data_IF_521945626729
#
_entry.id   IF_521945626729
#
_cell.length_a   1.000
_cell.length_b   1.000
_cell.length_c   1.000
_cell.angle_alpha   90.00
_cell.angle_beta   90.00
_cell.angle_gamma   90.00
#
_symmetry.space_group_name_H-M   'P 1'
#
loop_
_entity.id
_entity.type
_entity.pdbx_description
1 polymer ?
#
# COMPACT_ATOMS: atom_id res chain seq x y z
N UNK A 1 -36.21 7.12 15.16
CA UNK A 1 -35.66 5.79 15.96
C UNK A 1 -34.71 6.08 17.15
N UNK A 2 -34.63 5.70 18.14
CA UNK A 2 -33.61 6.44 19.45
C UNK A 2 -32.54 6.21 19.47
N UNK A 3 -31.42 6.28 18.88
CA UNK A 3 -30.43 5.98 19.17
C UNK A 3 -29.81 5.81 20.03
N UNK A 4 -29.81 6.56 21.27
CA UNK A 4 -29.74 6.76 22.76
C UNK A 4 -29.63 4.91 23.61
N UNK A 5 -30.64 4.40 22.96
CA UNK A 5 -31.06 2.98 23.55
C UNK A 5 -29.86 2.15 23.31
N UNK A 6 -29.31 1.82 22.35
CA UNK A 6 -27.90 0.90 21.64
C UNK A 6 -26.44 1.48 21.99
N UNK A 7 -26.75 2.78 22.65
CA UNK A 7 -25.47 3.32 23.37
C UNK A 7 -25.33 2.89 24.82
N UNK A 8 -26.47 2.91 24.93
CA UNK A 8 -26.22 2.08 26.51
C UNK A 8 -25.98 0.72 27.17
N UNK A 9 -26.41 -0.11 26.15
CA UNK A 9 -26.03 -1.65 26.40
C UNK A 9 -24.59 -2.22 26.39
N UNK A 10 -24.08 -1.45 25.97
CA UNK A 10 -22.30 -1.52 25.67
C UNK A 10 -21.77 -1.02 27.68
N UNK A 11 -22.55 0.06 28.22
CA UNK A 11 -21.76 0.69 28.98
C UNK A 11 -22.00 -0.24 30.96
N UNK A 12 -22.42 -1.07 30.86
CA UNK A 12 -22.80 -2.10 32.16
C UNK A 12 -22.36 -3.32 31.98
N UNK A 13 -21.05 -3.89 31.26
CA UNK A 13 -20.48 -5.45 31.42
C UNK A 13 -18.91 -4.59 31.65
N UNK A 14 -18.47 -4.60 32.19
CA UNK A 14 -16.84 -4.38 32.90
C UNK A 14 -16.72 -6.00 32.11
N UNK A 15 -17.12 -6.44 31.12
CA UNK A 15 -16.06 -7.36 30.08
C UNK A 15 -14.40 -7.31 30.14
N UNK A 16 -13.94 -8.10 30.75
CA UNK A 16 -12.95 -8.38 30.61
C UNK A 16 -12.34 -8.05 28.91
N UNK A 17 -12.14 -7.37 28.79
CA UNK A 17 -11.57 -7.42 26.85
C UNK A 17 -10.66 -8.12 26.48
N UNK A 18 -10.98 -9.57 25.97
CA UNK A 18 -9.79 -10.29 26.02
C UNK A 18 -9.24 -9.38 24.64
N UNK A 19 -7.71 -9.52 25.04
CA UNK A 19 -7.09 -9.13 23.72
C UNK A 19 -7.00 -10.65 22.30
N UNK A 20 -7.22 -9.88 21.09
CA UNK A 20 -7.02 -10.71 20.04
C UNK A 20 -5.70 -10.71 19.34
N UNK A 21 -4.92 -11.59 19.25
CA UNK A 21 -3.85 -11.67 18.32
C UNK A 21 -3.82 -12.68 17.06
N UNK A 22 -5.31 -12.90 16.90
CA UNK A 22 -5.34 -13.85 15.50
C UNK A 22 -5.15 -12.98 14.05
N UNK A 23 -5.38 -11.63 14.77
CA UNK A 23 -4.92 -10.87 12.96
C UNK A 23 -5.30 -9.15 13.85
N UNK A 24 -4.24 -8.31 12.77
CA UNK A 24 -4.20 -7.10 12.63
C UNK A 24 -5.36 -6.02 12.23
N UNK A 25 -6.46 -6.88 11.52
CA UNK A 25 -7.52 -5.98 11.32
C UNK A 25 -8.91 -6.92 11.66
N UNK A 26 -8.53 -7.35 12.81
CA UNK A 26 -9.92 -7.47 13.48
C UNK A 26 -11.31 -6.36 14.46
N UNK A 27 -10.50 -5.25 14.54
CA UNK A 27 -10.95 -3.95 14.78
C UNK A 27 -11.69 -3.34 13.68
N UNK A 28 -12.67 -2.39 14.48
CA UNK A 28 -13.09 -0.97 13.21
C UNK A 28 -12.40 -0.28 13.13
N UNK A 29 -13.13 1.01 12.39
CA UNK A 29 -12.09 2.21 12.13
C UNK A 29 -12.11 3.14 13.57
N UNK A 30 -10.77 3.50 13.76
CA UNK A 30 -10.90 4.49 15.02
C UNK A 30 -12.29 5.35 14.88
N UNK A 31 -12.30 6.04 16.02
CA UNK A 31 -13.69 6.52 16.38
C UNK A 31 -13.76 8.16 15.56
N UNK A 32 -12.54 8.99 15.29
CA UNK A 32 -12.66 10.23 14.34
C UNK A 32 -12.94 9.58 13.08
N UNK A 33 -12.85 8.50 12.42
CA UNK A 33 -13.64 8.44 11.22
C UNK A 33 -14.93 8.18 11.75
N UNK A 34 -15.26 7.15 12.40
CA UNK A 34 -16.39 7.44 12.45
C UNK A 34 -17.27 8.36 12.54
N UNK A 35 -17.01 9.01 13.13
CA UNK A 35 -17.67 10.56 13.71
C UNK A 35 -17.32 11.62 12.38
N UNK A 36 -16.39 11.49 12.06
CA UNK A 36 -16.63 11.89 10.41
C UNK A 36 -17.25 12.19 9.42
N UNK A 37 -17.18 10.68 9.38
CA UNK A 37 -18.55 9.82 8.54
C UNK A 37 -20.18 10.03 8.76
N UNK A 38 -20.68 10.53 10.37
CA UNK A 38 -21.64 11.06 10.79
C UNK A 38 -21.64 12.42 10.12
N UNK A 39 -20.89 13.19 10.18
CA UNK A 39 -20.97 14.19 10.34
C UNK A 39 -21.06 14.99 8.78
N UNK A 40 -20.08 14.12 7.67
CA UNK A 40 -20.15 14.24 6.32
C UNK A 40 -21.30 13.86 5.89
N UNK A 41 -22.32 12.57 6.41
CA UNK A 41 -23.20 11.77 5.77
C UNK A 41 -23.94 12.00 4.78
N UNK A 42 -24.37 13.61 5.04
CA UNK A 42 -25.93 13.88 3.99
C UNK A 42 -24.74 15.03 2.86
N UNK A 43 -23.53 15.03 3.17
CA UNK A 43 -23.05 16.42 2.02
C UNK A 43 -23.35 15.88 0.65
N UNK A 44 -23.55 16.78 -0.51
CA UNK A 44 -23.51 16.03 -1.39
C UNK A 44 -22.28 16.20 -2.20
N UNK A 45 -21.50 15.42 -2.69
CA UNK A 45 -19.96 15.91 -3.46
C UNK A 45 -19.89 14.92 -4.75
N UNK A 46 -18.70 15.33 -5.66
CA UNK A 46 -18.53 14.61 -6.70
C UNK A 46 -18.55 12.96 -6.15
N UNK A 47 -18.71 12.01 -7.00
CA UNK A 47 -18.47 10.67 -6.86
C UNK A 47 -16.66 10.39 -7.73
N UNK A 48 -16.35 8.82 -7.61
CA UNK A 48 -15.37 8.49 -7.73
C UNK A 48 -13.74 9.06 -7.25
N UNK A 49 -14.20 9.90 -5.94
CA UNK A 49 -12.88 10.13 -5.41
C UNK A 49 -12.43 11.74 -6.01
N UNK A 50 -13.20 12.24 -6.75
CA UNK A 50 -12.74 13.45 -6.78
C UNK A 50 -14.01 14.56 -6.18
N UNK A 51 -14.16 14.42 -4.51
CA UNK A 51 -14.69 14.70 -3.58
C UNK A 51 -13.69 15.91 -2.76
N UNK A 52 -13.69 16.76 -2.13
CA UNK A 52 -13.18 17.74 -1.31
C UNK A 52 -12.24 17.02 -0.39
N UNK A 53 -13.13 15.97 0.18
CA UNK A 53 -12.37 14.72 1.48
C UNK A 53 -11.11 14.32 0.97
N UNK A 54 -11.44 13.22 -0.73
CA UNK A 54 -10.41 12.56 -1.12
C UNK A 54 -9.08 14.13 -1.73
N UNK A 55 -9.43 15.09 -1.98
CA UNK A 55 -8.91 16.52 -2.58
C UNK A 55 -7.56 16.49 -1.36
N UNK A 56 -8.88 16.55 0.21
CA UNK A 56 -7.73 17.41 1.23
C UNK A 56 -7.04 15.81 0.97
N UNK A 57 -7.23 15.10 1.34
CA UNK A 57 -6.68 13.56 1.63
C UNK A 57 -5.15 13.47 0.80
N UNK A 58 -5.73 13.52 -0.61
CA UNK A 58 -3.87 13.69 -1.46
C UNK A 58 -3.20 14.82 -1.03
N UNK A 59 -3.16 16.18 -0.64
CA UNK A 59 -2.36 17.11 -0.20
C UNK A 59 -2.00 16.59 0.90
N UNK A 60 -2.39 16.47 1.91
CA UNK A 60 -2.18 16.01 3.15
C UNK A 60 -0.90 14.62 2.75
N UNK A 61 -1.41 13.67 2.47
CA UNK A 61 -0.21 12.97 2.36
C UNK A 61 0.92 13.30 1.10
N UNK A 62 0.35 13.93 0.12
CA UNK A 62 1.32 14.72 -0.48
C UNK A 62 2.41 15.47 0.01
N UNK A 63 2.04 16.36 1.33
CA UNK A 63 3.01 17.35 1.99
C UNK A 63 3.59 16.04 2.94
N UNK A 64 3.22 15.31 3.49
CA UNK A 64 3.97 14.40 4.68
C UNK A 64 4.97 13.53 3.50
N UNK A 65 4.67 13.17 2.29
CA UNK A 65 5.81 12.64 1.38
C UNK A 65 7.00 13.46 1.46
N UNK A 66 6.72 14.75 1.03
CA UNK A 66 7.70 15.86 0.76
C UNK A 66 7.81 15.78 -0.73
N UNK A 67 6.70 15.35 -1.25
CA UNK A 67 6.19 15.60 -2.84
C UNK A 67 5.08 16.02 -2.80
N UNK A 68 5.54 17.31 -3.24
CA UNK A 68 3.81 18.08 -3.80
C UNK A 68 3.30 17.85 -4.89
N UNK A 69 3.84 17.06 -5.96
CA UNK A 69 3.23 16.96 -7.01
C UNK A 69 2.91 15.30 -7.56
N UNK A 70 2.91 14.86 -5.63
CA UNK A 70 2.75 13.29 -6.13
C UNK A 70 1.36 12.99 -6.67
N UNK A 71 1.13 12.44 -7.37
CA UNK A 71 -0.55 11.74 -7.99
C UNK A 71 -0.68 10.32 -7.12
N UNK A 72 -2.01 10.58 -6.43
CA UNK A 72 -2.24 9.66 -5.30
C UNK A 72 -3.77 8.96 -5.55
N UNK A 73 -4.33 7.73 -5.40
CA UNK A 73 -5.49 7.11 -5.58
C UNK A 73 -5.31 6.23 -4.41
N UNK A 74 -6.99 6.74 -4.41
CA UNK A 74 -7.61 5.23 -2.71
C UNK A 74 -7.92 4.26 -3.52
N UNK A 75 -7.32 2.79 -3.04
CA UNK A 75 -8.03 1.81 -3.23
C UNK A 75 -8.65 0.70 -2.11
N UNK A 76 -9.06 0.05 -2.14
CA UNK A 76 -10.19 -0.52 -0.98
C UNK A 76 -9.43 -1.85 -0.14
N UNK A 77 -8.58 -2.20 -0.75
CA UNK A 77 -8.02 -3.10 -0.18
C UNK A 77 -6.51 -3.46 -1.03
N UNK A 78 -5.73 -4.06 0.02
CA UNK A 78 -3.96 -4.54 -0.08
C UNK A 78 -3.82 -5.28 -1.51
N UNK A 79 -4.71 -6.24 -1.30
CA UNK A 79 -4.55 -7.54 -2.48
C UNK A 79 -5.08 -6.88 -3.79
N UNK A 80 -6.49 -6.22 -4.16
CA UNK A 80 -6.44 -5.23 -4.77
C UNK A 80 -6.03 -4.25 -5.33
N UNK A 81 -4.99 -3.91 -4.56
CA UNK A 81 -4.26 -2.90 -4.65
C UNK A 81 -2.70 -3.03 -5.72
N UNK A 82 -2.25 -4.43 -5.23
CA UNK A 82 -1.21 -5.06 -5.34
C UNK A 82 -1.49 -5.31 -6.92
N UNK A 83 -2.40 -5.73 -7.15
CA UNK A 83 -3.06 -6.34 -8.77
C UNK A 83 -3.47 -5.52 -9.33
N UNK A 84 -3.57 -4.20 -9.25
CA UNK A 84 -3.69 -3.23 -10.08
C UNK A 84 -2.36 -2.49 -10.38
N UNK A 85 -1.90 -2.16 -9.30
CA UNK A 85 -0.14 -1.66 -9.55
C UNK A 85 0.28 -2.72 -10.34
N UNK A 86 0.60 -4.05 -10.31
CA UNK A 86 1.17 -4.48 -10.98
C UNK A 86 1.30 -4.86 -12.42
N UNK A 87 -0.37 -5.37 -12.71
CA UNK A 87 -1.14 -5.11 -13.93
C UNK A 87 -0.78 -3.79 -15.10
N UNK A 88 -1.11 -2.47 -14.18
CA UNK A 88 -1.20 -1.47 -15.12
C UNK A 88 0.40 -1.22 -14.84
N UNK A 89 1.16 -1.61 -14.49
CA UNK A 89 2.96 -1.02 -15.03
C UNK A 89 3.84 -2.09 -15.52
N UNK A 90 3.11 -3.45 -15.84
CA UNK A 90 4.01 -3.98 -16.39
C UNK A 90 3.25 -4.52 -17.90
N UNK A 91 4.25 -4.27 -18.57
CA UNK A 91 3.97 -5.03 -19.86
C UNK A 91 3.54 -6.67 -20.21
N UNK A 92 2.48 -6.80 -20.92
CA UNK A 92 2.20 -8.38 -21.03
C UNK A 92 2.98 -9.69 -20.51
N UNK A 93 4.13 -9.38 -20.94
CA UNK A 93 5.61 -10.26 -21.30
C UNK A 93 6.09 -9.93 -19.89
N UNK A 94 5.85 -9.09 -19.33
CA UNK A 94 6.66 -8.80 -17.99
C UNK A 94 6.18 -9.98 -16.61
N UNK A 95 6.80 -9.99 -15.65
CA UNK A 95 6.74 -10.33 -14.09
C UNK A 95 7.26 -9.57 -13.14
N UNK A 96 6.87 -9.83 -11.70
CA UNK A 96 7.24 -9.21 -10.83
C UNK A 96 7.98 -9.73 -9.88
N UNK A 97 9.30 -9.14 -9.57
CA UNK A 97 10.88 -10.06 -8.54
C UNK A 97 10.28 -9.56 -7.53
N UNK A 98 9.58 -10.44 -6.90
CA UNK A 98 9.53 -10.63 -5.44
C UNK A 98 10.25 -11.65 -4.50
N UNK A 99 10.15 -11.29 -2.99
CA UNK A 99 10.54 -12.39 -1.53
C UNK A 99 9.96 -13.32 -2.24
N UNK A 100 10.35 -14.98 -1.61
CA UNK A 100 9.71 -15.86 -1.66
C UNK A 100 8.86 -15.61 -0.89
N UNK A 101 9.00 -15.27 0.40
CA UNK A 101 7.94 -14.68 1.57
C UNK A 101 6.93 -13.51 1.45
N UNK A 102 6.62 -12.74 0.02
CA UNK A 102 6.13 -11.90 -0.54
C UNK A 102 5.13 -11.80 -0.59
N UNK A 103 4.17 -11.32 -0.29
CA UNK A 103 2.77 -11.67 -0.16
C UNK A 103 2.18 -11.48 -1.58
N UNK A 104 2.13 -11.15 -2.09
CA UNK A 104 1.84 -11.32 -4.01
C UNK A 104 2.29 -12.88 -4.16
N UNK A 105 3.62 -13.79 -3.78
CA UNK A 105 3.79 -14.79 -3.54
C UNK A 105 3.34 -15.56 -3.32
N UNK A 106 2.74 -15.69 -2.39
CA UNK A 106 1.91 -16.64 -1.13
C UNK A 106 0.92 -16.31 -0.66
N UNK A 107 0.27 -15.08 -0.45
CA UNK A 107 -1.18 -14.41 0.28
C UNK A 107 -1.87 -13.87 -0.13
N UNK A 108 -2.13 -13.78 -1.87
CA UNK A 108 -2.94 -13.63 -2.53
C UNK A 108 -3.83 -14.40 -3.32
N UNK A 109 -3.67 -15.43 -2.93
CA UNK A 109 -4.70 -16.32 -4.16
C UNK A 109 -4.59 -16.62 -5.43
N UNK A 110 -3.39 -16.68 -6.17
CA UNK A 110 -3.04 -16.12 -7.41
C UNK A 110 -3.72 -14.68 -7.72
N UNK A 111 -4.02 -13.51 -6.98
CA UNK A 111 -4.20 -12.28 -7.51
C UNK A 111 -3.29 -12.01 -9.00
N UNK A 112 -2.17 -11.61 -8.61
CA UNK A 112 -1.33 -11.61 -9.49
C UNK A 112 -1.01 -12.18 -10.97
N UNK A 113 -1.27 -13.52 -10.79
CA UNK A 113 -1.42 -14.44 -11.95
C UNK A 113 -2.41 -14.21 -13.12
N UNK A 114 -3.52 -13.98 -12.13
CA UNK A 114 -4.96 -13.82 -12.60
C UNK A 114 -4.65 -13.09 -13.71
N UNK A 115 -4.06 -11.39 -13.41
CA UNK A 115 -3.86 -10.39 -14.35
C UNK A 115 -2.92 -11.08 -16.18
N UNK A 116 -2.60 -12.42 -15.54
CA UNK A 116 -1.31 -12.89 -16.37
C UNK A 116 0.18 -12.41 -16.43
N UNK A 117 0.27 -12.04 -15.16
CA UNK A 117 2.01 -11.65 -14.61
C UNK A 117 2.21 -12.82 -13.86
N UNK A 118 3.32 -13.08 -14.03
CA UNK A 118 4.38 -13.79 -13.08
C UNK A 118 4.61 -13.41 -12.10
N UNK A 119 4.60 -14.43 -11.27
CA UNK A 119 5.46 -13.64 -9.52
C UNK A 119 6.69 -14.49 -9.61
N UNK A 120 8.22 -13.48 -9.56
CA UNK A 120 9.23 -14.38 -9.99
C UNK A 120 10.26 -14.04 -8.58
N UNK A 121 10.21 -15.51 -8.21
CA UNK A 121 10.49 -15.24 -6.30
C UNK A 121 12.18 -15.58 -6.50
N UNK A 122 12.58 -14.64 -5.58
CA UNK A 122 14.04 -14.75 -5.14
C UNK A 122 14.30 -15.44 -3.79
N UNK A 123 15.41 -15.67 -2.78
CA UNK A 123 15.38 -15.81 -1.99
C UNK A 123 15.02 -14.85 -0.54
N UNK A 124 14.69 -15.37 0.38
CA UNK A 124 14.57 -14.54 1.45
C UNK A 124 15.95 -14.38 2.48
N UNK A 125 15.69 -13.57 3.40
CA UNK A 125 16.61 -13.39 4.57
C UNK A 125 15.92 -12.39 5.59
N UNK A 126 15.25 -13.18 6.73
CA UNK A 126 14.18 -12.44 7.33
C UNK A 126 12.94 -11.95 6.80
N UNK A 127 12.59 -12.63 5.90
CA UNK A 127 11.37 -12.37 5.26
C UNK A 127 11.93 -10.60 3.93
N UNK A 128 12.96 -10.23 4.37
CA UNK A 128 13.96 -9.29 2.90
C UNK A 128 14.07 -10.33 1.93
N UNK A 129 14.22 -9.46 0.72
CA UNK A 129 15.33 -9.65 -0.27
C UNK A 129 16.73 -8.95 -0.07
N UNK A 130 17.16 -9.18 -0.91
CA UNK A 130 18.62 -8.36 -0.99
C UNK A 130 18.62 -8.13 -2.92
N UNK A 131 19.30 -6.85 -2.55
CA UNK A 131 19.48 -6.14 -3.96
C UNK A 131 20.53 -6.66 -4.71
N UNK A 132 21.65 -7.67 -4.26
CA UNK A 132 22.41 -8.68 -4.93
C UNK A 132 21.24 -9.87 -5.63
N UNK A 133 20.38 -10.48 -4.99
CA UNK A 133 19.71 -11.56 -5.80
C UNK A 133 19.16 -11.20 -6.28
N UNK A 134 17.97 -9.83 -6.32
CA UNK A 134 18.03 -9.30 -7.47
C UNK A 134 18.66 -9.09 -8.68
N UNK A 135 19.84 -8.43 -8.85
CA UNK A 135 20.63 -8.60 -10.07
C UNK A 135 21.32 -10.00 -10.44
N UNK A 136 21.15 -10.59 -9.36
CA UNK A 136 21.49 -12.21 -10.27
C UNK A 136 20.80 -12.67 -11.25
N UNK A 137 19.25 -12.90 -10.58
CA UNK A 137 18.11 -12.63 -11.28
C UNK A 137 18.37 -12.03 -13.07
N UNK A 138 18.37 -10.90 -12.60
CA UNK A 138 18.35 -9.91 -13.82
C UNK A 138 19.75 -9.98 -14.58
N UNK A 139 20.67 -10.61 -14.11
CA UNK A 139 22.25 -11.00 -14.94
C UNK A 139 22.26 -12.31 -15.54
N UNK A 140 21.22 -13.56 -14.77
CA UNK A 140 21.41 -14.58 -15.76
C UNK A 140 19.99 -14.75 -16.35
N UNK A 141 19.15 -13.51 -16.39
CA UNK A 141 17.87 -13.65 -17.45
C UNK A 141 18.88 -13.51 -18.83
N UNK A 142 19.61 -11.88 -18.59
CA UNK A 142 20.24 -10.95 -19.81
C UNK A 142 20.96 -12.38 -20.67
N UNK A 143 21.67 -13.26 -19.54
CA UNK A 143 22.68 -13.88 -20.16
C UNK A 143 22.53 -15.35 -20.93
N UNK A 144 20.87 -15.18 -20.38
CA UNK A 144 20.58 -16.60 -20.96
C UNK A 144 20.14 -16.38 -22.50
N UNK A 145 20.64 -17.40 -23.55
CA UNK A 145 20.84 -17.40 -25.04
C UNK A 145 19.46 -17.29 -25.42
N UNK A 146 18.29 -17.61 -24.69
CA UNK A 146 17.17 -17.89 -24.94
C UNK A 146 16.03 -17.17 -23.92
N UNK A 147 16.45 -15.57 -23.95
CA UNK A 147 15.85 -15.11 -22.83
C UNK A 147 14.52 -14.52 -23.30
N UNK A 148 14.15 -14.24 -24.45
CA UNK A 148 13.28 -13.82 -25.50
C UNK A 148 12.16 -14.93 -25.33
N UNK A 149 12.04 -16.44 -25.10
CA UNK A 149 11.08 -17.04 -24.92
C UNK A 149 10.91 -17.06 -23.22
N UNK A 150 11.49 -16.44 -22.37
CA UNK A 150 11.32 -16.42 -21.36
C UNK A 150 10.12 -15.05 -20.87
N UNK A 151 9.62 -15.15 -19.39
CA UNK A 151 8.67 -13.94 -18.63
C UNK A 151 9.88 -13.00 -18.40
N UNK A 152 9.83 -11.72 -18.97
CA UNK A 152 10.78 -10.40 -19.00
C UNK A 152 10.67 -9.89 -17.28
N UNK A 153 11.75 -10.22 -16.55
CA UNK A 153 11.51 -9.09 -15.27
C UNK A 153 11.27 -7.74 -15.48
N UNK A 154 10.24 -7.12 -14.90
CA UNK A 154 9.74 -5.84 -15.34
C UNK A 154 9.15 -5.13 -14.00
N UNK A 155 9.53 -5.47 -13.24
CA UNK A 155 9.45 -4.98 -11.75
C UNK A 155 10.05 -5.45 -10.38
N UNK A 156 10.60 -4.81 -9.50
CA UNK A 156 10.80 -5.34 -8.30
C UNK A 156 9.48 -5.30 -7.29
N UNK A 157 8.98 -6.03 -6.35
CA UNK A 157 8.03 -5.90 -5.21
C UNK A 157 8.50 -5.81 -3.78
N UNK A 158 8.43 -5.52 -2.89
CA UNK A 158 8.76 -5.47 -1.09
C UNK A 158 7.64 -5.00 -0.59
N UNK A 159 7.74 -5.51 0.38
CA UNK A 159 6.99 -5.12 1.67
C UNK A 159 7.52 -4.80 2.35
N UNK A 160 7.43 -3.16 3.20
CA UNK A 160 8.15 -2.62 4.45
C UNK A 160 6.76 -2.17 5.49
N UNK A 161 6.82 -2.80 6.37
CA UNK A 161 7.59 -4.08 7.13
C UNK A 161 7.04 -5.11 6.14
N UNK A 162 8.46 -5.88 6.26
CA UNK A 162 7.84 -7.39 5.80
C UNK A 162 7.11 -7.91 6.30
N UNK A 163 6.60 -9.30 5.75
CA UNK A 163 5.57 -10.08 6.63
C UNK A 163 6.07 -11.07 7.61
N UNK A 164 7.50 -10.94 8.09
CA UNK A 164 8.07 -11.45 9.45
C UNK A 164 7.80 -10.32 10.23
N UNK A 165 7.33 -8.62 10.18
CA UNK A 165 7.60 -7.95 10.77
C UNK A 165 9.11 -6.49 10.95
N UNK A 166 10.26 -7.48 10.16
CA UNK A 166 11.37 -7.01 9.90
C UNK A 166 11.34 -5.66 9.13
N UNK A 167 12.20 -4.60 9.39
CA UNK A 167 12.55 -3.56 8.49
C UNK A 167 13.84 -3.60 7.50
N UNK A 168 13.35 -3.00 6.32
CA UNK A 168 14.53 -2.69 5.90
C UNK A 168 15.52 -1.09 6.51
N UNK A 169 16.50 -1.40 6.13
CA UNK A 169 17.08 -0.40 6.40
C UNK A 169 16.90 1.09 5.44
N UNK A 170 17.35 2.18 5.78
CA UNK A 170 17.75 2.53 4.50
C UNK A 170 18.60 2.55 3.73
N UNK A 171 19.72 2.09 3.99
CA UNK A 171 20.85 1.60 2.83
C UNK A 171 20.31 0.21 2.06
N UNK A 172 19.76 -0.61 2.68
CA UNK A 172 19.19 -1.76 2.10
C UNK A 172 17.67 -1.35 1.16
N UNK A 173 17.28 -0.37 1.64
CA UNK A 173 16.66 0.01 0.88
C UNK A 173 16.99 0.67 -0.35
N UNK A 174 18.36 1.66 -0.23
CA UNK A 174 18.72 2.22 -1.30
C UNK A 174 19.22 1.53 -2.50
N UNK A 175 20.18 0.70 -1.70
CA UNK A 175 20.66 -0.53 -2.56
C UNK A 175 19.70 -0.96 -3.49
N UNK A 176 18.69 -1.51 -3.43
CA UNK A 176 17.72 -2.19 -3.83
C UNK A 176 17.10 -1.34 -5.34
N UNK A 177 16.74 0.15 -4.55
CA UNK A 177 16.52 1.02 -5.88
C UNK A 177 17.53 1.57 -6.81
N UNK A 178 18.55 1.39 -6.15
CA UNK A 178 19.85 1.66 -7.02
C UNK A 178 19.74 0.56 -8.32
N UNK A 179 19.43 -0.96 -7.52
CA UNK A 179 19.84 -1.73 -9.04
C UNK A 179 18.71 -2.08 -9.30
N UNK A 180 17.33 -1.96 -8.99
CA UNK A 180 16.44 -1.59 -9.67
C UNK A 180 16.66 -0.59 -10.86
N UNK A 181 16.91 0.91 -10.61
CA UNK A 181 17.02 1.83 -11.81
C UNK A 181 17.96 1.39 -12.48
N UNK A 182 19.13 0.80 -12.08
CA UNK A 182 20.40 0.45 -13.11
C UNK A 182 19.79 -0.71 -14.14
N UNK A 183 18.81 -1.49 -14.01
CA UNK A 183 18.06 -2.35 -14.53
C UNK A 183 16.62 -1.61 -15.56
N UNK A 184 16.33 -0.66 -15.60
CA UNK A 184 14.84 0.23 -15.64
C UNK A 184 13.94 -0.92 -14.84
N UNK A 185 13.75 -1.10 -14.00
CA UNK A 185 12.99 -2.10 -13.33
C UNK A 185 12.09 -1.02 -12.24
N UNK A 186 10.89 -0.89 -12.42
CA UNK A 186 9.94 0.05 -11.32
C UNK A 186 10.29 -0.63 -9.98
N UNK A 187 10.27 0.39 -8.55
CA UNK A 187 9.97 -0.57 -7.71
C UNK A 187 8.95 0.22 -6.88
N UNK A 188 8.34 -1.26 -6.30
CA UNK A 188 6.79 -0.90 -5.83
C UNK A 188 7.24 -1.79 -4.39
N UNK A 189 6.64 -0.71 -3.63
CA UNK A 189 6.92 -1.22 -1.62
C UNK A 189 5.34 -1.12 -1.64
N UNK A 190 5.11 -2.45 -0.98
CA UNK A 190 3.70 -2.87 -0.47
C UNK A 190 3.80 -2.26 1.20
N UNK A 191 3.32 -0.98 1.31
CA UNK A 191 3.57 -0.20 2.93
C UNK A 191 1.97 -0.78 3.30
N UNK A 192 1.34 -1.96 3.36
CA UNK A 192 0.15 -2.25 4.26
C UNK A 192 0.29 -2.04 5.96
N UNK A 193 1.50 -2.03 6.50
CA UNK A 193 1.74 -1.82 7.87
C UNK A 193 2.82 -0.59 7.76
N UNK A 194 2.80 0.04 6.82
CA UNK A 194 4.17 1.12 7.10
C UNK A 194 3.90 2.28 8.42
N UNK A 195 2.43 2.35 8.56
CA UNK A 195 2.69 2.96 9.79
C UNK A 195 3.62 2.66 10.95
N UNK A 196 3.27 1.54 11.39
CA UNK A 196 4.00 0.92 12.50
C UNK A 196 5.81 0.59 12.24
N UNK A 197 5.85 0.39 10.99
CA UNK A 197 7.16 0.49 10.21
C UNK A 197 8.03 1.53 10.82
N UNK A 198 7.34 2.99 10.15
CA UNK A 198 7.77 4.06 10.35
C UNK A 198 7.56 4.77 11.48
N UNK A 199 7.26 4.44 12.67
CA UNK A 199 6.83 4.74 14.29
C UNK A 199 7.90 3.58 14.91
N UNK A 200 8.56 2.46 14.34
CA UNK A 200 9.22 1.58 15.12
C UNK A 200 10.72 2.26 15.84
N UNK A 201 10.71 1.92 16.88
CA UNK A 201 11.96 2.45 17.26
C UNK A 201 13.54 1.89 16.98
N UNK A 202 13.61 1.24 15.83
CA UNK A 202 14.93 0.46 15.21
C UNK A 202 14.53 1.62 13.63
N UNK A 203 13.69 1.75 13.06
CA UNK A 203 14.04 2.73 11.87
C UNK A 203 14.66 3.79 11.99
N UNK A 204 15.36 3.29 10.63
CA UNK A 204 16.27 4.98 9.87
C UNK A 204 15.84 5.67 9.07
N UNK A 205 14.39 4.79 8.40
CA UNK A 205 13.63 5.57 7.67
C UNK A 205 12.36 5.84 7.66
N UNK A 206 12.56 6.97 6.68
CA UNK A 206 11.22 8.02 6.75
C UNK A 206 10.08 7.61 5.30
N UNK A 207 8.87 9.01 5.63
CA UNK A 207 8.06 8.46 4.52
C UNK A 207 8.67 9.34 3.78
N UNK A 208 9.82 10.64 3.44
CA UNK A 208 10.26 10.95 2.71
C UNK A 208 11.07 10.19 1.72
N UNK A 209 12.03 9.13 2.57
CA UNK A 209 13.19 8.09 2.10
C UNK A 209 12.46 7.38 1.11
N UNK A 210 10.81 6.86 1.52
CA UNK A 210 10.42 5.74 0.92
C UNK A 210 9.58 6.31 -0.47
N UNK A 211 9.28 7.85 -0.52
CA UNK A 211 8.52 8.44 -1.60
C UNK A 211 10.21 8.95 -2.85
N UNK A 212 11.38 8.84 -1.91
CA UNK A 212 12.60 9.25 -2.97
C UNK A 212 13.25 7.95 -3.25
N UNK A 213 12.92 6.35 -3.03
CA UNK A 213 13.59 5.15 -3.28
C UNK A 213 12.81 4.45 -4.06
N UNK A 214 11.61 4.56 -3.89
CA UNK A 214 10.21 3.81 -4.57
C UNK A 214 9.97 4.28 -5.68
N UNK A 215 9.32 4.11 -6.70
CA UNK A 215 8.89 4.34 -7.83
C UNK A 215 7.12 4.47 -7.86
N UNK A 216 6.40 3.53 -6.58
CA UNK A 216 5.44 3.31 -6.49
C UNK A 216 5.23 2.64 -4.85
N UNK A 217 4.44 3.10 -4.56
CA UNK A 217 4.06 2.87 -3.05
C UNK A 217 2.75 2.83 -2.72
N UNK A 218 2.29 1.87 -1.27
CA UNK A 218 0.27 2.32 -0.73
C UNK A 218 1.07 2.62 0.48
N UNK A 219 0.02 3.44 0.77
CA UNK A 219 -0.16 3.80 2.31
C UNK A 219 -1.14 2.72 3.00
N UNK A 220 -1.21 1.99 4.18
CA UNK A 220 -1.89 1.08 3.96
C UNK A 220 -2.92 1.74 5.23
N UNK A 221 -4.29 2.18 5.10
CA UNK A 221 -5.25 2.20 6.15
C UNK A 221 -5.87 1.22 6.79
N UNK A 222 -6.60 -0.20 6.49
CA UNK A 222 -7.02 -0.83 6.55
C UNK A 222 -6.24 -1.63 7.36
N UNK A 223 -5.18 -1.58 8.11
CA UNK A 223 -4.22 -2.45 8.93
C UNK A 223 -3.90 -0.93 10.27
N UNK A 224 -4.12 0.23 10.14
CA UNK A 224 -3.91 1.67 10.66
C UNK A 224 -5.15 2.44 10.74
N UNK A 225 -6.24 1.67 11.29
CA UNK A 225 -7.32 2.69 11.90
C UNK A 225 -8.23 2.90 10.75
N UNK A 226 -8.63 2.67 9.40
CA UNK A 226 -9.35 2.87 8.59
C UNK A 226 -10.34 1.74 8.88
N UNK A 227 -11.38 1.57 8.49
CA UNK A 227 -12.39 0.46 8.00
C UNK A 227 -11.78 -0.12 6.92
N UNK A 228 -11.12 0.54 5.90
CA UNK A 228 -10.44 -0.31 4.75
C UNK A 228 -10.09 1.30 3.87
N UNK A 229 -9.36 0.77 2.89
CA UNK A 229 -8.51 1.68 2.14
C UNK A 229 -7.02 1.51 2.33
N UNK A 230 -6.15 1.81 1.36
CA UNK A 230 -4.76 1.99 1.37
C UNK A 230 -4.59 3.05 0.09
N UNK A 231 -3.64 4.14 -0.10
CA UNK A 231 -3.31 5.25 -1.00
C UNK A 231 -2.32 4.59 -1.60
N UNK A 232 -2.19 5.28 -3.03
CA UNK A 232 -1.63 4.32 -3.46
C UNK A 232 -0.96 5.77 -4.22
N UNK A 233 0.57 5.95 -3.97
CA UNK A 233 1.22 7.17 -4.57
C UNK A 233 2.60 6.87 -5.38
N UNK A 234 2.01 7.62 -6.50
CA UNK A 234 3.38 7.71 -7.48
C UNK A 234 4.04 8.93 -7.41
N UNK A 235 5.52 8.90 -7.12
CA UNK A 235 6.15 10.28 -6.69
C UNK A 235 6.95 10.76 -7.92
N UNK A 236 6.97 10.07 -9.21
CA UNK A 236 7.81 10.10 -9.86
C UNK A 236 7.55 10.65 -11.25
N UNK A 237 5.96 11.15 -11.84
CA UNK A 237 5.58 11.62 -13.35
C UNK A 237 4.99 9.98 -13.70
N UNK A 238 5.08 8.84 -13.29
CA UNK A 238 4.76 7.81 -13.74
C UNK A 238 4.04 7.48 -13.50
N UNK A 239 2.60 7.94 -13.22
CA UNK A 239 1.22 7.23 -13.09
C UNK A 239 1.30 6.72 -14.73
N UNK A 240 0.57 5.08 -14.60
CA UNK A 240 0.44 4.57 -16.02
C UNK A 240 -0.90 5.55 -16.41
N UNK A 241 -0.45 5.68 -18.00
CA UNK A 241 -1.58 6.79 -18.60
C UNK A 241 -3.26 5.73 -18.62
N UNK A 242 -4.06 6.76 -18.21
CA UNK A 242 -5.29 6.57 -17.89
C UNK A 242 -5.94 5.48 -17.00
N UNK A 243 -5.05 5.55 -15.39
CA UNK A 243 -5.11 5.41 -14.31
C UNK A 243 -6.60 4.65 -14.32
N UNK A 244 -7.13 5.75 -14.10
CA UNK A 244 -8.36 6.24 -14.04
C UNK A 244 -9.21 5.15 -14.12
N UNK A 245 -9.41 5.01 -15.58
CA UNK A 245 -9.90 3.71 -16.29
C UNK A 245 -9.23 2.21 -16.19
N UNK A 246 -7.94 2.65 -15.75
CA UNK A 246 -7.21 1.08 -15.30
C UNK A 246 -8.17 0.18 -13.78
N UNK A 247 -8.09 1.71 -13.05
CA UNK A 247 -8.84 1.27 -11.68
C UNK A 247 -10.37 1.22 -11.87
N UNK A 248 -11.08 1.30 -12.77
CA UNK A 248 -12.46 1.33 -13.27
C UNK A 248 -12.33 -0.14 -13.48
N UNK A 249 -11.54 -0.41 -14.78
CA UNK A 249 -11.70 -2.10 -15.12
C UNK A 249 -11.61 -3.03 -13.93
N UNK A 250 -10.15 -3.01 -13.35
CA UNK A 250 -10.35 -3.82 -11.81
C UNK A 250 -11.32 -4.01 -11.35
N UNK A 251 -12.44 -2.81 -11.33
CA UNK A 251 -13.69 -2.96 -10.37
C UNK A 251 -13.30 -2.01 -9.24
N UNK A 252 -12.39 -1.35 -9.15
CA UNK A 252 -11.88 -1.03 -8.35
C UNK A 252 -12.28 1.06 -7.62
N UNK A 253 -12.62 1.56 -8.91
CA UNK A 253 -13.14 2.66 -8.96
C UNK A 253 -14.58 3.12 -8.12
N UNK A 254 -14.87 3.35 -7.23
CA UNK A 254 -16.27 3.18 -6.01
C UNK A 254 -16.92 4.17 -6.42
N UNK A 255 -18.08 4.54 -6.45
CA UNK A 255 -19.13 5.72 -7.29
C UNK A 255 -18.98 6.25 -5.88
N UNK A 256 -19.43 6.13 -4.49
CA UNK A 256 -19.19 7.00 -3.63
C UNK A 256 -16.96 6.84 -2.69
N UNK A 257 -16.42 7.31 -3.77
CA UNK A 257 -15.29 7.36 -3.61
C UNK A 257 -14.91 7.78 -1.73
N UNK A 258 -15.33 8.63 -1.78
CA UNK A 258 -15.71 9.83 -0.69
C UNK A 258 -15.05 8.72 0.72
N UNK A 259 -15.79 7.69 0.53
CA UNK A 259 -15.46 6.44 1.92
C UNK A 259 -14.22 6.39 1.92
N UNK A 260 -13.51 6.35 0.69
CA UNK A 260 -11.71 6.26 1.34
C UNK A 260 -10.84 7.43 1.79
N UNK A 261 -11.41 8.49 0.90
CA UNK A 261 -10.88 10.07 1.13
C UNK A 261 -11.52 10.33 2.30
N UNK A 262 -12.49 9.92 3.02
CA UNK A 262 -12.29 10.82 4.39
C UNK A 262 -11.50 9.87 5.63
N UNK A 263 -11.43 8.75 5.45
CA UNK A 263 -10.80 7.59 6.18
C UNK A 263 -9.08 8.81 6.14
N UNK A 264 -8.60 8.70 4.84
CA UNK A 264 -7.59 9.04 4.92
C UNK A 264 -7.52 11.08 5.40
N UNK A 265 -8.55 11.17 5.16
CA UNK A 265 -8.13 12.76 5.49
C UNK A 265 -8.13 12.99 6.87
N UNK A 266 -8.91 12.02 7.64
CA UNK A 266 -8.99 12.31 9.45
C UNK A 266 -7.34 11.45 9.74
N UNK A 267 -7.20 10.73 9.02
CA UNK A 267 -6.00 9.80 9.15
C UNK A 267 -4.55 11.13 9.20
N UNK A 268 -4.92 11.70 8.41
CA UNK A 268 -3.62 12.42 7.73
C UNK A 268 -3.86 13.84 8.54
N UNK A 269 -4.92 14.07 9.14
CA UNK A 269 -5.30 15.43 10.27
C UNK A 269 -4.37 15.37 11.40
N UNK A 270 -3.68 16.04 12.19
CA UNK A 270 -2.74 16.21 13.14
C UNK A 270 -1.75 15.14 13.59
N UNK A 271 -1.28 14.19 12.23
CA UNK A 271 -0.76 13.45 12.31
C UNK A 271 -1.32 11.91 13.35
N UNK A 272 -2.97 12.05 12.94
CA UNK A 272 -3.84 10.89 13.29
C UNK A 272 -2.47 9.45 13.38
N UNK A 273 -2.21 9.47 11.77
CA UNK A 273 -2.04 8.09 10.90
C UNK A 273 -0.57 7.43 12.29
N UNK A 274 0.01 8.60 12.28
CA UNK A 274 1.90 8.37 13.16
C UNK A 274 1.19 8.11 14.53
N UNK A 275 0.42 8.77 15.11
CA UNK A 275 -0.04 8.50 16.37
C UNK A 275 -0.59 7.30 17.04
N UNK A 276 -1.55 6.75 16.09
CA UNK A 276 -2.27 4.97 15.77
C UNK A 276 -0.52 4.17 16.00
N UNK A 277 0.15 4.39 15.00
CA UNK A 277 1.20 3.43 14.79
C UNK A 277 2.30 3.97 15.65
N UNK A 278 2.41 4.61 16.71
CA UNK A 278 3.44 4.74 17.79
C UNK A 278 3.09 3.73 19.33
N UNK A 279 1.72 2.79 18.90
CA UNK A 279 1.52 2.43 20.08
C UNK A 279 1.89 1.12 20.64
#
# INVERSE_FOLDING_TARGET
>A
YDNTRLYRIRKETEDIKMLSFESDYTEGAHPAILEKFIETNMDQQSGYGVDVYSESARKKIAKACGKEDADIYFITGGTQTNQLVIDTMLKPYEGVVAAVTGHVAGHEAGAIEYTGHKVMTVPQYLGKLKASDVKELVDTFYNDANHEHMVFPGMVYISHPTEYGTLYTKEELKEISDVCHAYNLPLFLDGARLGYGLMSYDTDVTLEDIAELADVFYIGGTKVGALCGEAVVFTKNNTPAHFVNLIKKHGALLAKGRLNGVQFDVLFTDDLYFKISRH
#
